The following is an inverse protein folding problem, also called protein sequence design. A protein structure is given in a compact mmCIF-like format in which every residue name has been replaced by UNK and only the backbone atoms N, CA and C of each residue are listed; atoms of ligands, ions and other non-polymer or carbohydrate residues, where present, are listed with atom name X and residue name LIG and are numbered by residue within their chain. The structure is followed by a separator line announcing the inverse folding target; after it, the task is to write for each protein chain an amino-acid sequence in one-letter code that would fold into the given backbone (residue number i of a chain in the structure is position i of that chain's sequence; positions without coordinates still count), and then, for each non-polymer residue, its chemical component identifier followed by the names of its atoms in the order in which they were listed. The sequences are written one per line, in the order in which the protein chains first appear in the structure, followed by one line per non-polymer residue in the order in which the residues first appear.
data_IF_355607108938
#
_entry.id   IF_355607108938
#
_cell.length_a   1.000
_cell.length_b   1.000
_cell.length_c   1.000
_cell.angle_alpha   90.00
_cell.angle_beta   90.00
_cell.angle_gamma   90.00
#
_symmetry.space_group_name_H-M   'P 1'
#
loop_
_entity.id
_entity.type
_entity.pdbx_description
1 polymer ?
#
# COMPACT_ATOMS: atom_id res chain seq x y z
N UNK A 1 19.95 -12.88 21.34
CA UNK A 1 19.39 -14.12 22.35
C UNK A 1 19.01 -13.80 23.40
N UNK A 2 19.53 -12.52 24.11
CA UNK A 2 18.94 -12.13 25.29
C UNK A 2 17.10 -11.33 24.80
N UNK A 3 17.76 -10.60 24.13
CA UNK A 3 16.33 -9.47 23.89
C UNK A 3 14.83 -10.33 23.52
N UNK A 4 15.38 -11.30 22.56
CA UNK A 4 13.88 -12.48 22.14
C UNK A 4 13.34 -13.25 23.69
N UNK A 5 13.80 -13.45 24.13
CA UNK A 5 13.65 -14.04 25.90
C UNK A 5 12.79 -13.26 26.75
N UNK A 6 13.24 -11.80 26.46
CA UNK A 6 12.76 -10.75 27.66
C UNK A 6 11.64 -10.27 26.77
N UNK A 7 11.25 -9.94 25.49
CA UNK A 7 10.34 -9.70 24.81
C UNK A 7 9.08 -10.95 24.68
N UNK A 8 9.63 -12.16 24.34
CA UNK A 8 8.73 -13.39 24.61
C UNK A 8 8.04 -13.76 26.30
N UNK A 9 9.10 -13.60 27.16
CA UNK A 9 8.55 -13.31 28.63
C UNK A 9 7.14 -12.39 29.06
N UNK A 10 7.31 -11.41 28.08
CA UNK A 10 6.36 -9.73 28.26
C UNK A 10 5.54 -10.31 27.59
N UNK A 11 5.61 -10.89 26.28
CA UNK A 11 4.04 -10.98 25.57
C UNK A 11 3.49 -12.54 26.15
N UNK A 12 4.38 -13.50 26.95
CA UNK A 12 3.60 -14.38 28.02
C UNK A 12 2.81 -14.28 28.83
N UNK A 13 3.50 -13.27 29.37
CA UNK A 13 3.17 -12.80 31.07
C UNK A 13 2.37 -11.28 31.05
N UNK A 14 2.82 -10.13 30.32
CA UNK A 14 2.79 -8.85 30.37
C UNK A 14 0.95 -8.63 30.35
N UNK A 15 0.97 -7.57 30.50
CA UNK A 15 -0.54 -6.51 30.58
C UNK A 15 -0.51 -5.40 29.53
N UNK A 16 -2.04 -4.97 28.79
CA UNK A 16 -2.18 -4.06 28.11
C UNK A 16 -0.80 -2.93 28.52
N UNK A 17 -0.35 -2.25 29.53
CA UNK A 17 0.58 -1.14 29.88
C UNK A 17 1.88 -1.82 29.38
N UNK A 18 2.32 -2.93 29.71
CA UNK A 18 3.57 -3.76 28.87
C UNK A 18 3.79 -3.84 27.35
N UNK A 19 2.41 -3.89 26.71
CA UNK A 19 2.30 -4.08 25.55
C UNK A 19 2.47 -2.61 24.94
N UNK A 20 1.64 -1.46 25.41
CA UNK A 20 2.40 -0.47 25.05
C UNK A 20 3.62 0.58 25.31
N UNK A 21 4.20 0.01 26.32
CA UNK A 21 5.90 0.35 26.68
C UNK A 21 6.79 -0.21 25.49
N UNK A 22 6.05 -1.68 25.07
CA UNK A 22 6.51 -2.46 24.24
C UNK A 22 6.54 -1.70 22.39
N UNK A 23 5.19 -1.23 22.37
CA UNK A 23 4.87 -0.27 21.12
C UNK A 23 6.11 0.95 21.25
N UNK A 24 6.01 2.10 22.38
CA UNK A 24 6.11 3.21 22.26
C UNK A 24 7.99 2.92 22.30
N UNK A 25 8.61 1.55 22.79
CA UNK A 25 9.93 1.19 22.53
C UNK A 25 10.42 0.93 21.25
N UNK A 26 9.76 0.33 20.47
CA UNK A 26 9.91 -0.10 19.30
C UNK A 26 9.80 1.34 17.78
N UNK A 27 8.39 1.94 18.58
CA UNK A 27 8.46 2.78 18.09
C UNK A 27 9.48 4.04 18.03
N UNK A 28 9.89 4.27 19.00
CA UNK A 28 11.52 4.97 18.98
C UNK A 28 12.63 4.94 18.33
N UNK A 29 12.99 2.91 18.50
CA UNK A 29 13.84 2.78 17.73
C UNK A 29 13.77 2.63 16.14
N UNK A 30 12.40 2.81 15.69
CA UNK A 30 12.30 2.64 14.27
C UNK A 30 12.49 3.73 13.90
N UNK A 31 11.67 4.98 14.25
CA UNK A 31 11.91 6.48 13.90
C UNK A 31 13.86 6.43 13.99
N UNK A 32 14.37 6.22 14.95
CA UNK A 32 15.98 6.48 14.40
C UNK A 32 16.84 5.79 13.65
N UNK A 33 15.91 4.93 12.73
CA UNK A 33 16.05 3.94 12.06
C UNK A 33 16.27 4.62 10.46
N UNK A 34 15.28 5.57 10.55
CA UNK A 34 14.58 6.11 9.08
C UNK A 34 15.89 6.86 8.64
N UNK A 35 17.05 7.77 9.24
CA UNK A 35 17.87 8.50 9.06
C UNK A 35 18.98 7.94 8.40
N UNK A 36 19.25 6.26 9.50
CA UNK A 36 20.08 5.87 9.53
C UNK A 36 20.71 5.18 8.10
N UNK A 37 19.10 4.18 7.73
CA UNK A 37 18.98 3.10 6.81
C UNK A 37 17.36 3.13 6.61
N UNK A 38 17.31 3.90 5.66
CA UNK A 38 16.25 4.23 4.76
C UNK A 38 15.31 2.81 4.30
N UNK A 39 16.01 1.83 3.65
CA UNK A 39 15.64 0.74 3.52
C UNK A 39 15.31 -0.49 4.41
N UNK A 40 15.98 -0.46 5.47
CA UNK A 40 15.36 -1.26 6.78
C UNK A 40 14.35 -0.63 7.17
N UNK A 41 14.56 0.72 7.39
CA UNK A 41 12.76 0.98 8.08
C UNK A 41 11.96 1.20 6.77
N UNK A 42 11.78 0.92 5.88
CA UNK A 42 10.51 0.60 4.91
C UNK A 42 10.52 -0.83 4.87
N UNK A 43 11.67 -1.81 4.88
CA UNK A 43 11.07 -3.35 5.21
C UNK A 43 10.37 -3.61 7.00
N UNK A 44 11.05 -3.16 7.78
CA UNK A 44 10.07 -3.11 8.71
C UNK A 44 8.79 -2.13 8.90
N UNK A 45 8.16 -1.20 8.17
CA UNK A 45 7.43 -0.36 8.03
C UNK A 45 6.44 -1.61 7.79
N UNK A 46 6.74 -1.50 6.38
CA UNK A 46 5.89 -2.75 5.31
C UNK A 46 5.57 -4.26 6.51
N UNK A 47 6.46 -4.71 7.05
CA UNK A 47 6.21 -5.68 7.90
C UNK A 47 4.60 -5.22 8.94
N UNK A 48 5.06 -4.74 9.38
CA UNK A 48 4.13 -4.29 10.58
C UNK A 48 2.90 -3.65 9.93
N UNK A 49 2.46 -3.28 8.44
CA UNK A 49 1.58 -3.08 7.87
C UNK A 49 1.35 -4.31 7.53
N UNK A 50 1.76 -4.76 7.07
CA UNK A 50 1.12 -6.50 6.35
C UNK A 50 0.49 -7.66 7.53
N UNK A 51 1.54 -6.79 9.25
CA UNK A 51 0.75 -7.63 10.36
C UNK A 51 -0.83 -7.23 10.66
N UNK A 52 -0.77 -5.54 10.44
CA UNK A 52 -1.90 -5.36 10.81
C UNK A 52 -2.69 -5.03 10.17
N UNK A 53 -2.85 -4.96 8.92
CA UNK A 53 -3.70 -4.53 7.74
C UNK A 53 -3.79 -6.13 6.44
N UNK A 54 -3.02 -6.95 6.81
CA UNK A 54 -2.82 -7.48 5.27
C UNK A 54 -2.06 -7.18 4.21
N UNK A 55 -2.09 -7.94 2.88
CA UNK A 55 -1.44 -7.46 2.03
C UNK A 55 -1.64 -6.73 0.93
N UNK A 56 -2.82 -5.91 1.50
CA UNK A 56 -3.30 -5.22 0.46
C UNK A 56 -3.59 -4.03 0.77
N UNK A 57 -3.40 -2.70 0.03
CA UNK A 57 -3.97 -1.73 0.33
C UNK A 57 -5.41 -1.60 1.50
N UNK A 58 -5.20 0.00 2.14
CA UNK A 58 -6.66 -0.06 3.15
C UNK A 58 -7.48 1.06 1.93
N UNK A 59 -8.71 1.14 2.12
CA UNK A 59 -9.15 1.92 1.23
C UNK A 59 -8.78 3.25 1.53
N UNK A 60 -8.06 3.75 2.72
CA UNK A 60 -7.20 4.98 3.43
C UNK A 60 -6.24 5.29 2.52
N UNK A 61 -5.09 4.34 2.44
CA UNK A 61 -3.90 4.51 1.67
C UNK A 61 -4.28 4.54 0.53
N UNK A 62 -5.20 4.00 -0.30
CA UNK A 62 -5.45 3.76 -1.84
C UNK A 62 -5.96 4.98 -2.46
N UNK A 63 -7.02 5.65 -1.40
CA UNK A 63 -7.60 7.40 -1.14
C UNK A 63 -6.39 7.86 -1.23
N UNK A 64 -5.42 8.14 -0.32
CA UNK A 64 -4.12 8.72 -0.28
C UNK A 64 -3.72 8.69 -1.56
N UNK A 65 -2.72 7.87 -2.45
CA UNK A 65 -2.21 7.56 -2.98
C UNK A 65 -3.00 7.79 -4.44
N UNK A 66 -4.55 8.01 -4.58
CA UNK A 66 -5.08 8.74 -5.36
C UNK A 66 -4.76 9.76 -5.71
N UNK A 67 -5.21 10.10 -4.23
CA UNK A 67 -5.35 11.97 -4.54
C UNK A 67 -3.84 12.71 -4.56
N UNK A 68 -2.74 12.10 -4.57
CA UNK A 68 -1.38 12.57 -5.03
C UNK A 68 -1.03 12.12 -6.19
N UNK A 69 -1.97 11.55 -6.91
CA UNK A 69 -1.37 11.63 -8.45
C UNK A 69 -1.65 12.88 -9.61
N UNK A 70 -0.55 13.28 -10.18
CA UNK A 70 -0.34 14.38 -11.15
C UNK A 70 -0.58 13.44 -12.43
N UNK A 71 -1.83 13.74 -13.05
CA UNK A 71 -2.39 12.88 -14.69
C UNK A 71 -1.92 14.00 -15.43
N UNK A 72 -0.98 12.62 -16.44
CA UNK A 72 -0.53 13.30 -17.67
C UNK A 72 -1.59 13.95 -19.06
N UNK A 73 -3.07 14.03 -18.60
CA UNK A 73 -3.54 15.03 -19.09
C UNK A 73 -4.12 16.21 -18.45
N UNK A 74 -3.09 16.78 -17.10
CA UNK A 74 -3.23 18.06 -16.63
C UNK A 74 -4.09 17.93 -15.34
N UNK A 75 -4.79 16.79 -14.81
CA UNK A 75 -5.74 16.97 -13.69
C UNK A 75 -4.89 16.28 -12.63
N UNK A 76 -5.19 16.27 -11.32
CA UNK A 76 -4.95 15.89 -10.27
C UNK A 76 -5.69 15.04 -9.67
N UNK A 77 -5.47 13.82 -9.09
CA UNK A 77 -6.12 12.59 -8.20
C UNK A 77 -6.80 12.14 -9.00
N UNK A 78 -7.84 11.40 -8.74
CA UNK A 78 -8.95 9.82 -9.14
C UNK A 78 -9.30 10.66 -10.30
N UNK A 79 -9.80 10.09 -11.45
CA UNK A 79 -10.37 9.65 -12.82
C UNK A 79 -11.79 9.33 -12.42
N UNK A 80 -11.19 8.42 -11.73
CA UNK A 80 -12.72 7.89 -11.07
C UNK A 80 -12.91 7.18 -9.76
N UNK A 81 -13.98 7.91 -9.48
CA UNK A 81 -14.20 7.24 -7.81
C UNK A 81 -14.06 5.84 -7.41
N UNK A 82 -13.89 5.40 -6.87
CA UNK A 82 -14.36 3.92 -5.90
C UNK A 82 -15.58 3.09 -6.61
N UNK A 83 -16.39 4.25 -6.37
CA UNK A 83 -18.00 3.64 -7.02
C UNK A 83 -17.95 3.73 -8.28
N UNK A 84 -17.20 4.33 -9.02
CA UNK A 84 -17.20 3.86 -10.24
C UNK A 84 -16.03 2.83 -11.17
N UNK A 85 -14.99 2.74 -10.64
CA UNK A 85 -14.26 1.32 -10.59
C UNK A 85 -14.68 0.12 -9.90
N UNK A 86 -15.23 0.46 -9.00
CA UNK A 86 -16.49 -0.83 -8.78
C UNK A 86 -17.26 -1.57 -9.75
N UNK A 87 -17.63 -0.61 -10.44
CA UNK A 87 -18.77 -1.09 -11.05
C UNK A 87 -18.10 -1.49 -12.55
N UNK A 88 -16.61 -1.20 -12.68
CA UNK A 88 -16.36 -1.82 -13.80
C UNK A 88 -15.40 -2.85 -13.62
N UNK A 89 -15.25 -2.99 -12.49
CA UNK A 89 -14.45 -4.29 -11.86
C UNK A 89 -14.54 -5.38 -12.92
N UNK A 90 -13.01 -6.03 -13.43
CA UNK A 90 -14.03 -7.71 -13.70
C UNK A 90 -14.10 -8.91 -12.86
N UNK A 91 -15.15 -9.58 -13.51
CA UNK A 91 -15.32 -10.63 -12.49
C UNK A 91 -14.13 -11.48 -11.80
N UNK A 92 -13.37 -11.01 -11.00
CA UNK A 92 -12.50 -11.49 -9.99
C UNK A 92 -11.95 -11.13 -8.95
N UNK A 93 -11.57 -11.75 -8.40
CA UNK A 93 -11.95 -11.43 -6.80
C UNK A 93 -10.30 -10.75 -6.43
N UNK A 94 -10.36 -9.76 -7.00
CA UNK A 94 -9.49 -8.56 -6.50
C UNK A 94 -10.00 -7.94 -5.15
N UNK A 95 -8.86 -7.22 -4.51
CA UNK A 95 -9.03 -6.28 -3.63
C UNK A 95 -9.90 -5.00 -3.67
N UNK A 96 -10.14 -4.39 -3.49
CA UNK A 96 -11.14 -3.48 -3.83
C UNK A 96 -10.46 -1.95 -3.97
N UNK A 97 -9.47 -1.76 -2.87
CA UNK A 97 -8.73 -0.79 -2.65
C UNK A 97 -7.50 -0.60 -3.97
N UNK A 98 -7.14 -1.94 -3.85
CA UNK A 98 -5.94 -1.98 -4.92
C UNK A 98 -6.41 -2.26 -6.33
N UNK A 99 -7.79 -2.53 -6.67
CA UNK A 99 -8.01 -2.38 -8.02
C UNK A 99 -8.71 -0.51 -8.36
N UNK A 100 -9.21 0.01 -7.52
CA UNK A 100 -9.30 1.92 -7.47
C UNK A 100 -7.85 2.15 -7.35
N UNK A 101 -7.24 1.79 -7.00
CA UNK A 101 -5.68 2.77 -7.03
C UNK A 101 -4.85 1.84 -8.24
N UNK A 102 -5.20 0.97 -8.37
CA UNK A 102 -4.23 0.51 -9.79
C UNK A 102 -4.99 0.95 -11.06
N UNK A 103 -6.77 1.09 -11.27
CA UNK A 103 -7.04 1.68 -12.34
C UNK A 103 -6.81 3.08 -12.61
N UNK A 104 -6.73 3.98 -11.26
CA UNK A 104 -6.19 5.20 -11.46
C UNK A 104 -5.08 5.39 -11.62
N UNK A 105 -3.91 4.71 -11.18
CA UNK A 105 -2.81 4.81 -11.54
C UNK A 105 -2.26 4.42 -13.32
N UNK A 106 -2.91 3.34 -13.43
CA UNK A 106 -2.78 3.32 -14.85
C UNK A 106 -2.82 4.48 -15.81
N UNK A 107 -4.63 5.12 -15.36
CA UNK A 107 -4.84 6.35 -15.93
C UNK A 107 -3.50 7.56 -15.86
N UNK A 108 -3.59 7.41 -14.87
CA UNK A 108 -2.70 8.49 -14.67
C UNK A 108 -1.00 8.01 -15.56
N UNK A 109 -0.36 7.26 -15.07
CA UNK A 109 0.83 7.03 -16.11
C UNK A 109 0.54 6.63 -17.60
N UNK A 110 -0.59 5.98 -18.37
CA UNK A 110 -0.58 6.19 -19.37
C UNK A 110 -1.79 6.72 -20.30
N UNK A 111 -2.04 7.83 -19.52
CA UNK A 111 -3.06 8.62 -20.70
C UNK A 111 -2.59 8.75 -21.95
N UNK A 112 -3.98 8.49 -22.64
CA UNK A 112 -3.94 8.61 -24.04
C UNK A 112 -5.40 9.13 -24.38
N UNK A 113 -5.16 9.91 -25.07
CA UNK A 113 -6.51 11.03 -25.85
C UNK A 113 -7.45 9.36 -26.79
N UNK A 114 -6.48 8.44 -26.95
CA UNK A 114 -7.37 7.61 -27.78
C UNK A 114 -7.86 6.20 -27.47
N UNK A 115 -7.62 6.25 -26.33
CA UNK A 115 -8.06 5.10 -25.24
C UNK A 115 -9.42 5.40 -24.52
N UNK A 116 -10.13 4.63 -24.80
CA UNK A 116 -11.36 4.66 -23.69
C UNK A 116 -11.32 3.99 -22.73
N UNK A 117 -12.25 4.11 -21.46
CA UNK A 117 -12.57 3.66 -20.31
C UNK A 117 -12.14 1.80 -20.43
N UNK A 118 -12.62 1.09 -21.33
CA UNK A 118 -12.50 -0.58 -21.51
C UNK A 118 -10.95 -0.83 -21.66
N UNK A 119 -10.14 0.34 -22.37
CA UNK A 119 -9.03 0.16 -22.71
C UNK A 119 -7.93 0.18 -20.88
N UNK A 120 -8.42 1.33 -20.48
CA UNK A 120 -7.44 1.50 -19.24
C UNK A 120 -8.03 0.24 -17.97
N UNK A 121 -9.14 -0.24 -18.11
CA UNK A 121 -9.33 -1.22 -17.50
C UNK A 121 -9.07 -2.72 -17.45
N UNK A 122 -8.92 -3.29 -19.00
CA UNK A 122 -8.17 -4.00 -19.32
C UNK A 122 -6.32 -3.79 -19.10
N UNK A 123 -5.83 -2.82 -18.94
CA UNK A 123 -4.51 -2.85 -18.64
C UNK A 123 -4.57 -2.49 -17.32
N UNK A 124 -5.07 -2.30 -16.23
CA UNK A 124 -4.91 -2.61 -15.02
C UNK A 124 -5.34 -3.79 -14.37
N UNK A 125 -7.05 -4.52 -15.13
CA UNK A 125 -6.67 -6.07 -14.86
C UNK A 125 -5.07 -6.77 -15.08
N UNK A 126 -4.64 -6.65 -16.44
CA UNK A 126 -3.64 -7.38 -16.61
C UNK A 126 -2.17 -7.08 -16.06
N UNK A 127 -2.48 -5.48 -15.54
CA UNK A 127 -1.31 -5.11 -14.40
C UNK A 127 -1.97 -5.98 -13.13
N UNK A 128 -2.56 -6.29 -12.71
CA UNK A 128 -3.44 -6.62 -11.40
C UNK A 128 -2.86 -8.51 -11.63
N UNK A 129 -3.17 -8.81 -12.77
CA UNK A 129 -3.05 -10.38 -12.79
C UNK A 129 -1.86 -10.87 -13.33
N UNK A 130 -0.81 -10.07 -13.12
CA UNK A 130 0.62 -10.56 -13.70
C UNK A 130 1.13 -11.35 -12.44
N UNK A 131 0.98 -12.96 -13.24
CA UNK A 131 1.62 -14.01 -13.10
C UNK A 131 2.84 -14.35 -12.04
N UNK A 132 3.77 -13.30 -12.12
CA UNK A 132 4.95 -13.27 -11.77
C UNK A 132 5.35 -12.41 -10.75
N UNK A 133 4.44 -11.69 -9.88
CA UNK A 133 4.51 -11.04 -8.98
C UNK A 133 3.18 -12.09 -7.54
N UNK A 134 3.64 -11.68 -6.64
CA UNK A 134 2.49 -12.42 -4.86
C UNK A 134 1.52 -11.13 -5.36
N UNK A 135 0.11 -11.59 -4.39
CA UNK A 135 -0.85 -10.98 -4.03
C UNK A 135 -0.52 -9.29 -3.39
N UNK A 136 0.86 -9.38 -3.20
CA UNK A 136 0.99 -7.47 -2.63
C UNK A 136 1.44 -6.90 -3.12
N UNK A 137 1.33 -7.17 -4.57
CA UNK A 137 2.19 -6.35 -5.56
C UNK A 137 1.48 -4.90 -5.42
N UNK A 138 0.49 -4.58 -5.11
CA UNK A 138 -0.13 -2.56 -5.21
C UNK A 138 0.37 -2.36 -4.13
N UNK A 139 0.58 -2.91 -3.13
CA UNK A 139 1.06 -2.58 -1.80
C UNK A 139 2.83 -2.28 -1.43
N UNK A 140 3.32 -3.44 -2.30
CA UNK A 140 4.84 -3.15 -2.12
C UNK A 140 5.19 -1.79 -3.48
N UNK A 141 4.30 -1.86 -4.33
CA UNK A 141 4.22 -0.36 -5.57
C UNK A 141 3.80 0.96 -4.92
N UNK A 142 3.42 1.19 -4.11
CA UNK A 142 3.11 1.98 -3.04
C UNK A 142 3.92 2.13 -2.06
N UNK A 143 4.53 1.01 -1.25
CA UNK A 143 5.40 1.76 -0.29
C UNK A 143 6.71 2.05 -0.94
N UNK A 144 7.36 1.02 -1.75
CA UNK A 144 8.83 1.43 -1.89
C UNK A 144 9.02 1.76 -3.47
N UNK A 145 8.00 2.07 -4.13
CA UNK A 145 7.87 3.06 -5.38
C UNK A 145 7.74 4.47 -5.72
N UNK A 146 6.60 4.52 -5.00
CA UNK A 146 5.62 5.64 -5.15
C UNK A 146 6.43 6.50 -3.96
N UNK A 147 6.61 7.98 -4.58
CA UNK A 147 6.87 8.92 -3.51
C UNK A 147 6.09 10.02 -3.21
N UNK A 148 5.54 9.32 -2.30
CA UNK A 148 5.26 10.44 -1.66
C UNK A 148 5.24 11.80 -0.88
N UNK A 149 6.58 12.00 -0.73
CA UNK A 149 7.56 13.38 -0.47
C UNK A 149 7.30 14.21 -1.37
N UNK A 150 6.36 14.25 -2.78
CA UNK A 150 6.72 15.34 -3.60
C UNK A 150 5.37 16.42 -3.42
#
# INVERSE_FOLDING_TARGET
MHIKKMISKIIENGKQEDMVFLGDLFSDLIYDLEDKDEKMYKNIEFSLYKKAYGNHLTEELAKEWVAGMENKDGTKGQHWDYATTTSVKPDKNFNDADWYSSLNMIYSDYYNEKFDTNTYVQLANDWLSDKDVGSEKTLKYYMFIVDCNK
#
